data_IF_074161701743
#
_entry.id   IF_074161701743
#
_cell.length_a   1.000
_cell.length_b   1.000
_cell.length_c   1.000
_cell.angle_alpha   90.00
_cell.angle_beta   90.00
_cell.angle_gamma   90.00
#
_symmetry.space_group_name_H-M   'P 1'
#
loop_
_entity.id
_entity.type
_entity.pdbx_description
1 polymer ?
#
# COMPACT_ATOMS: atom_id res chain seq x y z
N UNK A 1 -19.09 -15.74 1.30
CA UNK A 1 -19.65 -14.80 1.12
C UNK A 1 -19.01 -14.01 2.12
N UNK A 2 -18.01 -12.95 2.32
CA UNK A 2 -17.17 -12.18 3.24
C UNK A 2 -18.31 -12.18 4.68
N UNK A 3 -18.05 -12.22 5.58
CA UNK A 3 -18.41 -12.06 7.08
C UNK A 3 -18.36 -10.65 7.23
N UNK A 4 -19.38 -10.24 6.93
CA UNK A 4 -18.91 -8.58 7.14
C UNK A 4 -19.91 -7.66 8.22
N UNK A 5 -19.66 -7.10 9.22
CA UNK A 5 -20.76 -5.72 9.74
C UNK A 5 -21.82 -4.78 8.71
N UNK A 6 -22.97 -4.88 9.20
CA UNK A 6 -23.50 -3.72 8.64
C UNK A 6 -22.77 -3.06 8.96
N UNK A 7 -23.36 -2.13 7.37
CA UNK A 7 -22.89 -0.44 6.88
C UNK A 7 -21.19 -1.43 7.07
N UNK A 8 -20.34 -2.29 6.02
CA UNK A 8 -19.24 -2.07 6.28
C UNK A 8 -18.03 -0.92 5.66
N UNK A 9 -16.78 -0.86 5.93
CA UNK A 9 -16.30 0.09 5.63
C UNK A 9 -15.34 0.08 4.64
N UNK A 10 -15.22 0.56 3.18
CA UNK A 10 -13.70 0.27 2.84
C UNK A 10 -13.58 1.47 2.12
N UNK A 11 -12.33 1.10 1.28
CA UNK A 11 -11.75 2.32 0.14
C UNK A 11 -12.18 2.06 -0.92
N UNK A 12 -11.59 2.80 -2.28
CA UNK A 12 -11.75 2.82 -3.48
C UNK A 12 -10.24 2.12 -4.19
N UNK A 13 -9.40 2.03 -2.97
CA UNK A 13 -7.98 1.58 -3.55
C UNK A 13 -6.57 2.39 -3.62
N UNK A 14 -6.82 3.53 -4.18
CA UNK A 14 -5.78 4.38 -4.21
C UNK A 14 -5.41 5.03 -2.98
N UNK A 15 -4.04 4.47 -2.18
CA UNK A 15 -3.30 5.72 -1.29
C UNK A 15 -2.12 6.21 -1.68
N UNK A 16 -2.10 7.16 -0.61
CA UNK A 16 -0.76 8.44 -0.83
C UNK A 16 0.41 8.10 -0.81
N UNK A 17 1.12 8.07 -1.90
CA UNK A 17 2.47 7.59 -2.21
C UNK A 17 3.70 8.10 -0.93
N UNK A 18 4.68 7.41 -0.12
CA UNK A 18 5.46 7.77 0.54
C UNK A 18 6.38 8.50 -0.57
N UNK A 19 6.82 9.75 0.48
CA UNK A 19 8.47 10.58 0.13
C UNK A 19 9.39 8.91 -0.84
N UNK A 20 9.30 7.99 0.23
CA UNK A 20 10.17 7.22 0.00
C UNK A 20 10.18 6.34 -0.88
N UNK A 21 8.66 6.08 -1.12
CA UNK A 21 8.47 5.23 -2.76
C UNK A 21 7.93 6.11 -4.04
N UNK A 22 8.31 7.26 -3.76
CA UNK A 22 8.17 8.15 -5.28
C UNK A 22 9.73 8.56 -5.74
N UNK A 23 10.54 8.18 -4.35
CA UNK A 23 11.92 8.50 -4.69
C UNK A 23 12.52 7.16 -5.32
N UNK A 24 12.54 5.91 -4.51
CA UNK A 24 12.38 4.35 -5.07
C UNK A 24 12.09 4.42 -7.01
N UNK A 25 11.05 4.66 -6.85
CA UNK A 25 10.14 5.00 -8.82
C UNK A 25 11.15 5.33 -9.54
N UNK A 26 11.68 6.67 -9.12
CA UNK A 26 12.34 7.45 -9.96
C UNK A 26 13.76 6.79 -9.67
N UNK A 27 14.66 6.38 -9.02
CA UNK A 27 15.56 5.81 -8.91
C UNK A 27 15.37 4.13 -9.79
N UNK A 28 14.65 3.26 -9.75
CA UNK A 28 14.21 2.51 -10.90
C UNK A 28 13.97 2.95 -12.54
N UNK A 29 13.09 4.07 -12.34
CA UNK A 29 13.37 4.20 -13.77
C UNK A 29 14.56 5.02 -14.52
N UNK A 30 15.55 5.34 -13.51
CA UNK A 30 16.66 5.70 -14.12
C UNK A 30 18.07 4.39 -13.97
N UNK A 31 17.52 3.37 -13.43
CA UNK A 31 18.17 2.24 -13.65
C UNK A 31 19.33 1.83 -12.17
N UNK A 32 18.74 3.05 -11.28
CA UNK A 32 19.63 3.47 -10.14
C UNK A 32 19.30 2.76 -8.79
N UNK A 33 18.59 1.42 -8.81
CA UNK A 33 17.75 0.66 -8.53
C UNK A 33 17.23 -0.34 -9.17
N UNK A 34 17.73 -1.59 -8.36
CA UNK A 34 17.03 -3.04 -9.53
C UNK A 34 15.53 -3.14 -8.97
N UNK A 35 14.50 -4.10 -9.70
CA UNK A 35 13.19 -3.98 -9.22
C UNK A 35 13.65 -5.12 -7.93
N UNK A 36 14.08 -5.79 -7.59
CA UNK A 36 14.35 -6.95 -6.17
C UNK A 36 14.11 -5.61 -5.40
N UNK A 37 15.05 -4.41 -5.14
CA UNK A 37 15.17 -3.67 -4.26
C UNK A 37 14.30 -2.85 -4.30
N UNK A 38 13.42 -1.87 -5.58
CA UNK A 38 12.48 -1.81 -5.74
C UNK A 38 10.89 -2.52 -4.77
N UNK A 39 10.77 -3.33 -5.28
CA UNK A 39 9.87 -4.35 -5.21
C UNK A 39 9.65 -4.75 -3.45
N UNK A 40 10.62 -5.12 -2.83
CA UNK A 40 11.26 -4.63 -1.74
C UNK A 40 10.65 -4.28 -0.68
N UNK A 41 11.30 -2.71 -1.36
CA UNK A 41 10.24 -1.40 -0.92
C UNK A 41 8.91 -1.29 -0.84
N UNK A 42 8.63 -1.53 -2.10
CA UNK A 42 6.72 -1.32 -2.31
C UNK A 42 6.05 -2.65 -1.21
N UNK A 43 6.61 -3.59 -1.07
CA UNK A 43 5.85 -4.48 -0.31
C UNK A 43 5.67 -4.19 1.25
N UNK A 44 7.07 -3.13 1.30
CA UNK A 44 6.61 -2.73 2.78
C UNK A 44 5.56 -1.34 2.67
N UNK A 45 5.66 -0.50 2.08
CA UNK A 45 4.22 0.14 1.54
C UNK A 45 2.94 0.07 1.99
N UNK A 46 3.33 -1.23 1.35
CA UNK A 46 1.64 -2.34 1.24
C UNK A 46 1.27 -2.61 2.54
N UNK A 47 2.58 -3.41 3.27
CA UNK A 47 1.95 -3.53 4.75
C UNK A 47 2.31 -2.42 5.64
N UNK A 48 2.33 -1.12 5.23
CA UNK A 48 2.44 0.21 5.90
C UNK A 48 0.82 0.62 5.84
N UNK A 49 0.45 0.39 4.64
CA UNK A 49 -1.64 0.67 4.27
C UNK A 49 -2.04 0.07 4.50
N UNK A 50 -1.84 -1.02 4.71
CA UNK A 50 -2.59 -2.58 5.39
C UNK A 50 -3.02 -1.84 6.87
N UNK A 51 -1.99 -1.43 7.56
CA UNK A 51 -1.88 -1.83 9.15
C UNK A 51 -2.21 -0.20 9.56
N UNK A 52 -2.38 1.01 8.34
CA UNK A 52 -2.83 2.41 8.59
C UNK A 52 -4.65 1.80 8.44
N UNK A 53 -5.19 1.01 7.37
CA UNK A 53 -6.81 0.62 7.25
C UNK A 53 -7.36 -0.53 8.62
N UNK A 54 -6.37 -1.45 8.76
CA UNK A 54 -6.71 -2.33 10.34
C UNK A 54 -6.60 -1.20 11.74
N UNK A 55 -6.24 0.25 11.64
CA UNK A 55 -6.22 0.69 12.75
C UNK A 55 -6.96 1.58 13.02
N UNK A 56 -7.43 1.97 11.85
CA UNK A 56 -8.48 3.00 11.60
C UNK A 56 -10.13 1.94 11.48
N UNK A 57 -10.02 0.64 11.60
CA UNK A 57 -11.38 -0.02 11.83
C UNK A 57 -11.68 -0.20 10.18
N UNK A 58 -11.37 -0.52 9.42
CA UNK A 58 -11.32 -0.57 7.89
C UNK A 58 -12.18 -2.05 7.87
N UNK A 59 -12.95 -2.58 7.69
CA UNK A 59 -13.53 -4.04 7.64
C UNK A 59 -12.94 -4.73 5.97
N UNK A 60 -12.79 -4.10 4.79
CA UNK A 60 -12.27 -5.01 4.11
C UNK A 60 -10.85 -3.89 3.47
N UNK A 61 -9.88 -4.04 3.69
CA UNK A 61 -8.62 -3.43 3.20
C UNK A 61 -8.63 -3.75 1.70
N UNK A 62 -7.72 -2.71 1.13
CA UNK A 62 -6.81 -2.51 0.14
C UNK A 62 -5.49 -2.62 -0.03
N UNK A 63 -4.53 -2.66 -1.06
CA UNK A 63 -2.85 -2.57 -0.58
C UNK A 63 -2.27 -1.51 -1.30
N UNK A 64 -3.60 -0.48 -1.79
CA UNK A 64 -2.93 1.25 -1.76
C UNK A 64 -3.00 1.49 -3.13
#
# INVERSE_FOLDING_TARGET
VADTPLFPVTTVGSWPRSTSLIRALRAKQNGEMSDSEFNRLADQEVISCIRSQEEAGVDIVTDG
#
